data_IF_422945554266
#
_entry.id   IF_422945554266
#
_cell.length_a   1.000
_cell.length_b   1.000
_cell.length_c   1.000
_cell.angle_alpha   90.00
_cell.angle_beta   90.00
_cell.angle_gamma   90.00
#
_symmetry.space_group_name_H-M   'P 1'
#
loop_
_entity.id
_entity.type
_entity.pdbx_description
1 polymer ?
#
# COMPACT_ATOMS: atom_id res chain seq x y z
N UNK A 1 -4.59 -1.25 13.56
CA UNK A 1 -3.50 -1.30 12.77
C UNK A 1 -2.41 -0.27 13.86
N UNK A 2 -1.92 -0.39 14.27
CA UNK A 2 -0.94 0.21 15.08
C UNK A 2 -0.03 1.04 15.20
N UNK A 3 0.12 1.68 13.75
CA UNK A 3 1.57 2.17 12.92
C UNK A 3 2.36 2.29 12.87
N UNK A 4 2.91 0.77 13.27
CA UNK A 4 4.27 0.15 13.32
C UNK A 4 4.46 -0.17 11.52
N UNK A 5 5.51 0.56 10.61
CA UNK A 5 5.69 0.54 9.65
C UNK A 5 6.25 -1.06 8.96
N UNK A 6 6.65 -1.98 9.98
CA UNK A 6 6.50 -3.45 9.60
C UNK A 6 5.40 -4.09 9.89
N UNK A 7 4.29 -3.63 9.88
CA UNK A 7 2.77 -4.20 10.70
C UNK A 7 1.84 -3.67 9.30
N UNK A 8 1.90 -2.28 9.26
CA UNK A 8 1.16 -1.26 8.12
C UNK A 8 1.67 -0.25 7.48
N UNK A 9 3.12 -0.05 7.59
CA UNK A 9 3.62 1.22 6.91
C UNK A 9 3.56 1.20 5.59
N UNK A 10 3.66 -0.12 4.90
CA UNK A 10 3.43 -0.25 2.97
C UNK A 10 2.35 0.02 2.99
N UNK A 11 1.22 -0.55 3.50
CA UNK A 11 0.10 -0.09 3.19
C UNK A 11 -0.71 1.12 3.52
N UNK A 12 -0.13 1.63 4.47
CA UNK A 12 -0.59 3.19 5.00
C UNK A 12 0.16 3.99 4.26
N UNK A 13 1.39 4.25 3.85
CA UNK A 13 2.24 4.63 2.71
C UNK A 13 1.22 4.50 1.41
N UNK A 14 0.83 3.52 0.74
CA UNK A 14 0.48 3.01 -0.31
C UNK A 14 -1.00 4.22 -0.22
N UNK A 15 -1.85 4.07 0.62
CA UNK A 15 -2.70 4.51 0.74
C UNK A 15 -2.78 5.79 0.95
N UNK A 16 -1.98 6.98 1.46
CA UNK A 16 -2.11 8.49 1.55
C UNK A 16 -2.02 9.63 0.96
N UNK A 17 -3.15 10.30 1.09
CA UNK A 17 -3.59 10.98 -0.09
C UNK A 17 -2.62 12.07 -0.26
N UNK A 18 -1.22 11.79 0.47
CA UNK A 18 -0.57 12.89 0.30
C UNK A 18 0.77 12.57 -1.00
N UNK A 19 0.53 11.19 -1.25
CA UNK A 19 1.57 10.25 -1.72
C UNK A 19 0.69 10.26 -3.50
N UNK A 20 1.73 11.14 -4.05
CA UNK A 20 0.92 11.63 -5.83
C UNK A 20 1.92 10.58 -6.84
N UNK A 21 2.98 10.21 -6.41
CA UNK A 21 3.68 9.74 -7.52
C UNK A 21 4.41 8.17 -7.12
N UNK A 22 4.25 7.54 -7.79
CA UNK A 22 5.21 5.94 -7.41
C UNK A 22 5.42 5.46 -8.55
N UNK A 23 6.69 5.02 -8.58
CA UNK A 23 7.35 3.98 -9.06
C UNK A 23 8.25 3.07 -8.86
N UNK A 24 8.05 2.05 -9.41
CA UNK A 24 8.29 0.44 -8.83
C UNK A 24 9.42 -0.10 -9.91
N UNK A 25 10.59 -0.89 -9.06
CA UNK A 25 10.81 -1.70 -10.26
C UNK A 25 11.34 -3.18 -9.96
N UNK A 26 11.50 -4.07 -10.70
CA UNK A 26 11.38 -5.31 -10.42
C UNK A 26 12.84 -6.22 -11.04
N UNK A 27 13.41 -7.18 -9.83
CA UNK A 27 14.99 -7.70 -10.55
C UNK A 27 14.82 -8.61 -9.95
N UNK A 28 15.06 -9.88 -10.90
CA UNK A 28 15.40 -11.58 -10.73
C UNK A 28 16.72 -11.47 -10.42
N UNK A 29 17.07 -11.86 -9.14
CA UNK A 29 18.99 -12.31 -8.94
C UNK A 29 18.64 -13.39 -8.66
N UNK A 30 19.84 -14.27 -8.31
CA UNK A 30 20.68 -15.31 -8.52
C UNK A 30 19.90 -16.27 -6.79
N UNK A 31 19.54 -15.30 -5.76
CA UNK A 31 18.65 -15.36 -4.57
C UNK A 31 17.15 -15.09 -4.77
N UNK A 32 16.58 -14.51 -5.69
CA UNK A 32 15.40 -14.54 -5.56
C UNK A 32 14.69 -13.64 -6.79
N UNK A 33 13.44 -13.38 -7.01
CA UNK A 33 12.49 -11.98 -7.36
C UNK A 33 12.35 -11.30 -6.57
N UNK A 34 12.85 -9.84 -7.10
CA UNK A 34 12.04 -8.97 -5.89
C UNK A 34 11.65 -7.90 -6.71
N UNK A 35 10.82 -7.09 -6.33
CA UNK A 35 9.85 -6.14 -6.47
C UNK A 35 10.21 -4.93 -5.30
N UNK A 36 10.54 -3.75 -6.01
CA UNK A 36 10.74 -2.49 -5.00
C UNK A 36 9.64 -1.11 -5.47
N UNK A 37 9.29 -0.47 -4.65
CA UNK A 37 8.24 0.28 -4.83
C UNK A 37 8.85 1.54 -4.05
N UNK A 38 9.61 2.99 -4.56
CA UNK A 38 9.79 3.69 -4.49
C UNK A 38 8.43 5.40 -4.18
N UNK A 39 8.16 5.93 -3.24
CA UNK A 39 7.20 6.86 -3.20
C UNK A 39 7.90 8.26 -3.74
N UNK A 40 7.70 9.08 -3.94
CA UNK A 40 7.67 10.72 -3.89
C UNK A 40 7.18 11.21 -2.65
N UNK A 41 7.83 11.68 -2.01
CA UNK A 41 7.70 12.07 -0.60
C UNK A 41 7.22 11.03 0.15
N UNK A 42 8.07 9.84 0.69
CA UNK A 42 7.01 9.31 1.47
C UNK A 42 6.52 9.84 3.11
N UNK A 43 5.32 8.88 3.38
CA UNK A 43 5.11 9.85 4.70
C UNK A 43 4.81 8.72 5.81
N UNK A 44 5.56 9.09 6.54
CA UNK A 44 6.25 8.47 8.42
C UNK A 44 4.68 7.93 9.01
N UNK A 45 3.73 9.01 8.59
CA UNK A 45 2.21 8.54 9.72
C UNK A 45 0.89 8.89 8.64
N UNK A 46 0.88 8.44 7.65
CA UNK A 46 -0.47 8.59 6.45
C UNK A 46 -1.59 8.62 7.33
N UNK A 47 -2.41 9.59 7.08
CA UNK A 47 -3.82 9.43 7.08
C UNK A 47 -4.97 8.74 6.47
N UNK A 48 -4.58 7.52 6.63
CA UNK A 48 -5.55 6.30 5.89
C UNK A 48 -7.11 6.83 5.76
N UNK A 49 -7.92 7.09 5.26
CA UNK A 49 -9.43 7.17 5.34
C UNK A 49 -10.20 5.88 5.25
N UNK A 50 -11.03 5.67 5.90
CA UNK A 50 -11.92 4.67 6.00
C UNK A 50 -12.96 4.38 5.03
N UNK A 51 -13.21 3.65 4.58
CA UNK A 51 -14.19 2.88 3.57
C UNK A 51 -14.90 3.44 4.36
N UNK A 52 -16.34 4.00 3.93
CA UNK A 52 -17.32 4.33 4.57
C UNK A 52 -18.92 4.02 3.83
N UNK A 53 -18.68 3.72 2.76
CA UNK A 53 -19.63 3.35 1.83
C UNK A 53 -19.33 1.59 1.50
N UNK A 54 -18.73 0.46 2.33
CA UNK A 54 -18.93 -0.59 1.53
C UNK A 54 -18.29 -1.72 3.05
N UNK A 55 -18.96 -2.74 2.78
CA UNK A 55 -18.43 -3.91 4.20
C UNK A 55 -17.54 -4.39 3.50
N UNK A 56 -16.21 -5.09 3.84
CA UNK A 56 -15.23 -5.92 3.76
C UNK A 56 -15.99 -7.18 2.83
N UNK A 57 -17.16 -7.99 3.06
CA UNK A 57 -17.86 -8.59 2.25
C UNK A 57 -17.85 -8.03 0.78
N UNK A 58 -18.90 -7.03 0.49
CA UNK A 58 -18.80 -6.67 -0.11
C UNK A 58 -18.56 -6.00 -1.28
N UNK A 59 -17.13 -5.36 -0.68
CA UNK A 59 -15.73 -5.48 -1.31
C UNK A 59 -15.00 -6.54 -1.66
N UNK A 60 -15.21 -7.48 -1.03
CA UNK A 60 -14.23 -8.91 -1.91
C UNK A 60 -15.34 -9.64 -2.66
N UNK A 61 -16.64 -9.37 -3.26
CA UNK A 61 -17.61 -9.95 -3.50
C UNK A 61 -17.66 -8.67 -4.97
N UNK A 62 -17.07 -7.78 -5.10
CA UNK A 62 -17.15 -6.69 -6.03
C UNK A 62 -15.61 -7.13 -6.85
N UNK A 63 -14.43 -7.67 -6.03
CA UNK A 63 -13.10 -8.13 -6.66
C UNK A 63 -12.96 -9.25 -7.24
N UNK A 64 -13.83 -10.27 -7.26
CA UNK A 64 -13.78 -11.38 -8.11
C UNK A 64 -14.65 -12.17 -8.60
N UNK A 65 -14.92 -11.63 -10.06
CA UNK A 65 -15.84 -11.91 -11.32
C UNK A 65 -15.51 -13.39 -11.35
#
# INVERSE_FOLDING_TARGET
CNGGWAKCGHFSNMMSPEVKSMACGWSECANGNYVWCNYNTPVKSPKVGKITSMTKTELKASLTV
#
